data_IF_379545622375
#
_entry.id   IF_379545622375
#
_cell.length_a   1.000
_cell.length_b   1.000
_cell.length_c   1.000
_cell.angle_alpha   90.00
_cell.angle_beta   90.00
_cell.angle_gamma   90.00
#
_symmetry.space_group_name_H-M   'P 1'
#
loop_
_entity.id
_entity.type
_entity.pdbx_description
1 polymer ?
#
# COMPACT_ATOMS: atom_id res chain seq x y z
N UNK A 1 -90.64 -12.08 32.94
CA UNK A 1 -89.88 -12.22 31.46
C UNK A 1 -89.37 -10.96 31.28
N UNK A 2 -89.19 -10.14 31.79
CA UNK A 2 -88.76 -9.04 31.29
C UNK A 2 -87.42 -8.69 31.72
N UNK A 3 -86.81 -9.65 32.88
CA UNK A 3 -85.24 -9.49 33.53
C UNK A 3 -84.39 -10.68 32.32
N UNK A 4 -85.27 -11.97 32.01
CA UNK A 4 -84.52 -12.88 31.30
C UNK A 4 -84.07 -12.42 29.97
N UNK A 5 -84.95 -11.73 29.24
CA UNK A 5 -84.69 -11.11 27.68
C UNK A 5 -83.75 -9.76 27.96
N UNK A 6 -83.65 -8.68 29.19
CA UNK A 6 -82.84 -8.36 28.89
C UNK A 6 -80.84 -8.42 29.26
N UNK A 7 -80.93 -9.87 30.32
CA UNK A 7 -79.93 -10.59 30.20
C UNK A 7 -79.40 -11.25 29.20
N UNK A 8 -80.30 -11.97 27.91
CA UNK A 8 -80.09 -12.28 26.99
C UNK A 8 -79.20 -11.66 26.12
N UNK A 9 -79.62 -9.78 26.16
CA UNK A 9 -79.45 -9.05 24.98
C UNK A 9 -78.23 -8.47 25.48
N UNK A 10 -77.75 -8.49 26.75
CA UNK A 10 -76.51 -7.80 27.28
C UNK A 10 -75.76 -8.84 26.88
N UNK A 11 -75.87 -10.33 26.68
CA UNK A 11 -74.89 -11.28 26.54
C UNK A 11 -74.44 -11.61 25.16
N UNK A 12 -75.47 -10.80 24.48
CA UNK A 12 -75.36 -11.07 23.48
C UNK A 12 -74.58 -10.09 22.42
N UNK A 13 -74.80 -8.43 23.11
CA UNK A 13 -73.94 -7.49 22.62
C UNK A 13 -72.44 -7.70 23.33
N UNK A 14 -72.33 -8.35 24.78
CA UNK A 14 -71.19 -8.79 25.13
C UNK A 14 -70.34 -9.65 24.15
N UNK A 15 -70.76 -10.95 23.34
CA UNK A 15 -70.29 -11.64 22.34
C UNK A 15 -69.85 -10.98 21.26
N UNK A 16 -71.04 -10.01 20.36
CA UNK A 16 -71.03 -9.28 19.26
C UNK A 16 -69.19 -8.21 19.66
N UNK A 17 -69.34 -7.33 21.13
CA UNK A 17 -68.62 -6.51 21.25
C UNK A 17 -66.69 -7.12 21.21
N UNK A 18 -66.97 -8.77 21.63
CA UNK A 18 -66.19 -9.60 22.08
C UNK A 18 -65.03 -9.49 20.84
N UNK A 19 -66.47 -10.18 19.56
CA UNK A 19 -65.85 -10.56 18.03
C UNK A 19 -65.38 -9.00 17.41
N UNK A 20 -65.98 -7.96 17.71
CA UNK A 20 -65.10 -6.74 17.28
C UNK A 20 -64.19 -6.72 17.50
N UNK A 21 -63.82 -6.52 18.89
CA UNK A 21 -62.34 -6.31 19.41
C UNK A 21 -61.40 -7.28 18.99
N UNK A 22 -61.44 -8.40 18.74
CA UNK A 22 -60.65 -9.99 18.67
C UNK A 22 -60.40 -9.44 17.15
N UNK A 23 -61.53 -9.37 16.46
CA UNK A 23 -61.12 -8.75 14.52
C UNK A 23 -60.47 -7.83 14.43
N UNK A 24 -61.05 -6.07 15.24
CA UNK A 24 -60.21 -4.97 14.25
C UNK A 24 -59.22 -4.68 15.30
N UNK A 25 -58.81 -5.34 16.81
CA UNK A 25 -57.50 -5.05 17.24
C UNK A 25 -56.72 -6.24 17.61
N UNK A 26 -57.19 -7.58 17.97
CA UNK A 26 -56.49 -8.62 18.43
C UNK A 26 -55.56 -9.57 17.54
N UNK A 27 -56.37 -9.61 16.40
CA UNK A 27 -55.63 -10.27 15.39
C UNK A 27 -54.67 -9.23 14.35
N UNK A 28 -55.32 -8.24 13.86
CA UNK A 28 -53.80 -7.56 13.66
C UNK A 28 -52.78 -6.95 14.44
N UNK A 29 -52.80 -6.62 15.94
CA UNK A 29 -51.65 -7.01 16.73
C UNK A 29 -51.23 -7.77 16.80
N UNK A 30 -51.28 -9.48 16.92
CA UNK A 30 -50.80 -10.17 16.89
C UNK A 30 -50.36 -10.50 15.52
N UNK A 31 -50.59 -10.11 14.51
CA UNK A 31 -49.63 -10.17 13.08
C UNK A 31 -48.49 -9.09 12.95
N UNK A 32 -49.07 -7.67 13.71
CA UNK A 32 -47.99 -7.09 14.13
C UNK A 32 -46.60 -7.53 14.89
N UNK A 33 -46.77 -8.31 15.84
CA UNK A 33 -46.08 -8.87 16.54
C UNK A 33 -45.63 -10.07 16.22
N UNK A 34 -45.85 -10.80 15.01
CA UNK A 34 -45.08 -11.74 14.51
C UNK A 34 -44.44 -11.08 13.61
N UNK A 35 -44.98 -10.19 12.78
CA UNK A 35 -43.77 -9.77 11.55
C UNK A 35 -42.89 -8.66 12.31
N UNK A 36 -42.62 -8.14 13.34
CA UNK A 36 -41.68 -7.61 14.19
C UNK A 36 -40.68 -8.12 14.68
N UNK A 37 -41.16 -9.88 15.27
CA UNK A 37 -39.99 -10.51 15.46
C UNK A 37 -39.21 -11.12 14.04
N UNK A 38 -39.89 -11.33 13.16
CA UNK A 38 -39.18 -11.19 11.99
C UNK A 38 -37.98 -10.35 11.55
N UNK A 39 -38.41 -9.32 11.85
CA UNK A 39 -37.42 -8.04 11.56
C UNK A 39 -36.88 -7.84 12.49
N UNK A 40 -36.72 -8.17 13.76
CA UNK A 40 -35.58 -8.63 14.78
C UNK A 40 -34.84 -9.65 14.46
N UNK A 41 -35.06 -10.43 13.74
CA UNK A 41 -34.17 -11.97 13.24
C UNK A 41 -33.52 -11.39 12.48
N UNK A 42 -33.55 -10.04 11.21
CA UNK A 42 -32.97 -9.83 10.07
C UNK A 42 -33.99 -9.74 8.77
N UNK A 43 -35.36 -10.65 8.58
CA UNK A 43 -35.91 -10.75 7.82
C UNK A 43 -36.77 -9.72 7.84
N UNK A 44 -36.84 -8.66 6.31
CA UNK A 44 -37.27 -7.44 6.21
C UNK A 44 -38.22 -8.14 5.07
N UNK A 45 -38.64 -9.10 4.48
CA UNK A 45 -38.96 -9.17 3.54
C UNK A 45 -41.40 -9.68 3.76
N UNK A 46 -41.33 -9.51 4.34
CA UNK A 46 -43.02 -9.45 5.07
C UNK A 46 -43.27 -7.90 5.35
N UNK A 47 -44.78 -7.52 4.85
CA UNK A 47 -45.37 -6.04 5.29
C UNK A 47 -46.91 -6.65 6.15
N UNK A 48 -46.95 -5.82 6.86
CA UNK A 48 -48.61 -6.00 7.48
C UNK A 48 -49.30 -5.73 6.40
N UNK A 49 -50.80 -6.24 5.94
CA UNK A 49 -51.59 -5.90 5.62
C UNK A 49 -52.58 -5.03 5.94
N UNK A 50 -52.36 -3.79 5.51
CA UNK A 50 -53.34 -2.59 6.50
C UNK A 50 -54.71 -3.09 5.48
N UNK A 51 -55.69 -2.87 6.33
CA UNK A 51 -57.09 -2.79 5.99
C UNK A 51 -57.99 -2.06 6.58
N UNK A 52 -57.40 -1.39 7.63
CA UNK A 52 -58.54 -0.26 8.62
C UNK A 52 -57.59 1.17 8.83
N UNK A 53 -58.81 2.17 7.81
CA UNK A 53 -58.20 3.09 8.25
C UNK A 53 -58.27 4.10 9.91
N UNK A 54 -58.67 2.93 11.11
CA UNK A 54 -58.07 3.40 12.11
C UNK A 54 -56.85 3.62 12.39
N UNK A 55 -56.31 3.70 13.91
CA UNK A 55 -55.68 3.90 14.45
C UNK A 55 -54.55 2.46 14.25
N UNK A 56 -55.34 1.27 14.34
CA UNK A 56 -54.40 0.38 14.25
C UNK A 56 -54.40 0.10 12.84
N UNK A 57 -55.11 0.82 12.07
CA UNK A 57 -54.57 0.98 10.05
C UNK A 57 -53.37 2.00 10.06
N UNK A 58 -53.56 3.35 10.87
CA UNK A 58 -52.33 4.02 10.74
C UNK A 58 -50.72 3.37 11.40
N UNK A 59 -51.33 2.84 12.38
CA UNK A 59 -50.12 1.88 13.24
C UNK A 59 -49.02 1.19 12.25
N UNK A 60 -50.03 -0.02 11.09
CA UNK A 60 -49.26 -0.66 10.28
C UNK A 60 -48.95 0.12 8.97
N UNK A 61 -49.55 1.22 8.40
CA UNK A 61 -49.14 1.87 7.62
C UNK A 61 -47.56 2.27 7.89
N UNK A 62 -47.44 3.38 8.94
CA UNK A 62 -46.16 3.48 10.09
C UNK A 62 -45.19 2.31 9.74
N UNK A 63 -45.56 1.36 11.07
CA UNK A 63 -45.12 0.17 10.78
C UNK A 63 -44.02 -0.54 9.58
N UNK A 64 -44.59 -0.39 8.32
CA UNK A 64 -44.31 -0.47 7.03
C UNK A 64 -43.17 0.12 6.50
N UNK A 65 -43.44 1.26 6.94
CA UNK A 65 -42.43 2.80 6.67
C UNK A 65 -41.03 2.18 6.85
N UNK A 66 -41.39 2.15 8.83
CA UNK A 66 -39.92 1.67 9.33
C UNK A 66 -39.61 0.39 8.74
N UNK A 67 -39.90 -0.63 8.17
CA UNK A 67 -39.32 -1.74 7.27
C UNK A 67 -38.66 -1.61 6.15
N UNK A 68 -39.61 -0.71 5.33
CA UNK A 68 -39.14 0.02 4.23
C UNK A 68 -37.70 0.85 4.38
N UNK A 69 -37.65 1.49 5.03
CA UNK A 69 -36.35 2.31 5.70
C UNK A 69 -35.20 1.74 6.32
N UNK A 70 -35.58 0.56 6.63
CA UNK A 70 -34.35 -0.91 6.54
C UNK A 70 -34.27 -1.26 5.51
N UNK A 71 -35.05 -1.80 4.77
CA UNK A 71 -34.76 -2.17 3.58
C UNK A 71 -33.82 -1.28 2.66
N UNK A 72 -33.99 -0.38 2.69
CA UNK A 72 -33.55 0.67 1.68
C UNK A 72 -32.07 0.33 2.58
N UNK A 73 -31.78 0.62 3.47
CA UNK A 73 -30.35 0.78 4.20
C UNK A 73 -29.60 -1.05 4.40
N UNK A 74 -30.67 -1.65 4.38
CA UNK A 74 -29.75 -2.98 4.12
C UNK A 74 -29.31 -3.22 2.85
N UNK A 75 -30.22 -2.91 1.40
CA UNK A 75 -30.40 -2.90 -0.30
C UNK A 75 -28.79 -2.08 -0.68
N UNK A 76 -28.37 -0.90 0.40
CA UNK A 76 -27.37 -0.15 -0.19
C UNK A 76 -25.95 -0.51 0.90
N UNK A 77 -26.21 -1.26 2.23
CA UNK A 77 -25.26 -1.57 2.37
C UNK A 77 -24.50 -3.01 1.73
N UNK A 78 -25.45 -3.99 0.84
CA UNK A 78 -25.29 -4.83 0.14
C UNK A 78 -24.48 -4.33 -1.25
N UNK A 79 -25.07 -3.37 -1.73
CA UNK A 79 -24.63 -2.44 -2.52
C UNK A 79 -22.92 -2.53 -2.30
N UNK A 80 -22.97 -1.90 -1.64
CA UNK A 80 -21.25 -1.30 -1.08
C UNK A 80 -20.71 -2.32 -0.45
N UNK A 81 -20.63 -3.76 -0.39
CA UNK A 81 -19.92 -4.97 0.14
C UNK A 81 -19.90 -5.52 -1.17
N UNK A 82 -20.56 -5.03 -2.40
CA UNK A 82 -20.37 -5.19 -3.53
C UNK A 82 -19.02 -4.62 -4.57
N UNK A 83 -18.64 -3.53 -3.45
CA UNK A 83 -18.05 -2.60 -4.50
C UNK A 83 -18.06 -1.47 -4.51
N UNK A 84 -20.01 -1.52 -4.99
CA UNK A 84 -20.05 -0.15 -5.35
C UNK A 84 -20.55 0.79 -4.29
N UNK A 85 -19.69 1.80 -4.48
CA UNK A 85 -19.31 3.00 -3.71
C UNK A 85 -20.21 3.94 -4.08
N UNK A 86 -21.35 3.54 -5.64
CA UNK A 86 -21.62 5.13 -6.24
C UNK A 86 -23.08 4.85 -5.75
N UNK A 87 -23.39 4.06 -5.06
CA UNK A 87 -24.56 4.25 -4.56
C UNK A 87 -25.01 5.60 -3.66
N UNK A 88 -26.08 6.06 -4.01
CA UNK A 88 -26.83 7.47 -3.12
C UNK A 88 -27.96 6.81 -1.91
N UNK A 89 -27.28 7.60 -1.11
CA UNK A 89 -28.03 7.09 -0.03
C UNK A 89 -28.25 8.63 1.14
N UNK A 90 -29.93 8.59 1.08
CA UNK A 90 -30.24 10.10 1.55
C UNK A 90 -31.07 9.55 2.65
N UNK A 91 -30.17 10.40 3.85
CA UNK A 91 -31.37 10.25 4.98
C UNK A 91 -33.13 10.95 4.87
N UNK A 92 -34.11 10.27 5.62
CA UNK A 92 -35.20 10.54 5.16
C UNK A 92 -35.17 12.06 6.19
N UNK A 93 -34.90 12.38 7.05
CA UNK A 93 -35.02 13.44 8.13
C UNK A 93 -32.92 13.97 8.95
N UNK A 94 -33.04 14.72 8.94
CA UNK A 94 -32.02 14.80 10.29
C UNK A 94 -31.98 14.63 11.14
N UNK A 95 -33.10 13.73 11.94
CA UNK A 95 -33.32 12.97 12.92
C UNK A 95 -33.13 11.37 12.29
N UNK A 96 -32.82 10.82 10.79
CA UNK A 96 -31.99 9.59 10.38
C UNK A 96 -30.88 9.17 10.71
N UNK A 97 -30.93 8.85 11.80
CA UNK A 97 -29.11 8.76 12.58
C UNK A 97 -28.73 7.26 11.46
N UNK A 98 -29.13 5.88 11.04
CA UNK A 98 -29.07 5.33 10.38
C UNK A 98 -28.78 5.44 8.72
N UNK A 99 -29.65 6.56 8.11
CA UNK A 99 -29.46 7.25 6.89
C UNK A 99 -27.95 8.07 6.79
N UNK A 100 -28.00 9.01 8.30
CA UNK A 100 -26.40 9.80 7.96
C UNK A 100 -25.67 9.23 8.76
N UNK A 101 -25.51 8.08 9.24
CA UNK A 101 -24.49 7.40 9.43
C UNK A 101 -24.00 6.93 8.08
N UNK A 102 -24.82 5.83 7.29
CA UNK A 102 -24.78 5.71 5.97
C UNK A 102 -23.79 6.38 5.18
N UNK A 103 -24.52 7.80 5.04
CA UNK A 103 -23.77 8.98 4.35
C UNK A 103 -22.52 8.81 4.16
N UNK A 104 -22.15 9.14 5.74
CA UNK A 104 -20.85 9.29 6.25
C UNK A 104 -19.89 8.49 5.97
N UNK A 105 -20.42 6.69 5.83
CA UNK A 105 -19.81 5.40 5.91
C UNK A 105 -19.33 6.02 4.24
N UNK A 106 -20.22 5.93 3.55
CA UNK A 106 -19.66 6.14 1.99
C UNK A 106 -19.09 7.01 1.79
N UNK A 107 -18.98 8.38 2.13
CA UNK A 107 -18.30 9.26 1.73
C UNK A 107 -17.23 8.71 2.30
N UNK A 108 -16.45 8.62 3.66
CA UNK A 108 -15.40 7.56 4.01
C UNK A 108 -14.64 6.91 3.13
N UNK A 109 -15.74 5.55 2.56
CA UNK A 109 -15.14 4.81 1.94
C UNK A 109 -14.63 5.25 1.13
N UNK A 110 -15.38 6.41 0.25
CA UNK A 110 -14.89 6.99 -1.23
C UNK A 110 -13.74 7.58 -1.03
N UNK A 111 -13.35 8.53 -0.18
CA UNK A 111 -12.53 9.37 0.08
C UNK A 111 -11.05 8.21 -0.16
N UNK A 112 -11.28 7.19 1.25
CA UNK A 112 -9.95 6.15 1.45
C UNK A 112 -9.88 5.82 -0.11
N UNK A 113 -10.71 5.11 -0.57
CA UNK A 113 -10.69 4.81 -2.21
C UNK A 113 -9.86 5.49 -2.94
N UNK A 114 -10.63 6.76 -3.09
CA UNK A 114 -9.65 8.06 -4.00
C UNK A 114 -8.34 8.24 -3.25
N UNK A 115 -8.07 8.07 -2.44
CA UNK A 115 -6.42 8.01 -1.76
C UNK A 115 -5.81 6.69 -2.02
N UNK A 116 -6.30 5.57 -2.02
CA UNK A 116 -5.49 4.71 -2.40
C UNK A 116 -5.09 4.79 -3.88
N UNK A 117 -5.98 5.17 -4.46
CA UNK A 117 -5.92 5.83 -6.19
C UNK A 117 -4.90 6.59 -6.15
N UNK A 118 -4.76 7.59 -6.37
CA UNK A 118 -3.56 8.87 -5.57
C UNK A 118 -2.30 7.70 -5.04
N UNK A 119 -2.23 7.56 -4.40
CA UNK A 119 -1.06 6.77 -4.05
C UNK A 119 -0.38 5.63 -4.89
N UNK A 120 -1.62 4.82 -5.33
CA UNK A 120 -0.80 3.45 -6.50
C UNK A 120 -0.75 4.42 -7.66
N UNK A 121 -1.15 6.19 -8.27
CA UNK A 121 -0.37 6.70 -8.88
C UNK A 121 0.99 7.48 -9.01
N UNK A 122 1.10 7.62 -7.84
CA UNK A 122 2.31 8.00 -7.25
C UNK A 122 3.56 6.66 -6.93
N UNK A 123 2.93 6.00 -6.68
CA UNK A 123 4.24 5.09 -6.81
C UNK A 123 4.38 4.26 -8.04
N UNK A 124 3.32 4.51 -8.91
CA UNK A 124 3.61 4.09 -10.33
C UNK A 124 5.05 4.83 -11.09
N UNK A 125 4.77 6.58 -10.80
CA UNK A 125 5.87 7.47 -10.91
C UNK A 125 6.55 6.86 -10.65
N UNK A 126 6.95 6.65 -9.17
CA UNK A 126 7.92 6.64 -8.32
C UNK A 126 9.17 5.41 -8.97
N UNK A 127 8.28 4.17 -9.11
CA UNK A 127 8.46 2.76 -9.99
C UNK A 127 9.58 3.44 -11.13
N UNK A 128 8.92 4.30 -12.08
CA UNK A 128 9.60 4.77 -13.50
C UNK A 128 10.43 5.33 -12.76
N UNK A 129 11.06 5.93 -11.83
CA UNK A 129 11.79 6.71 -11.51
C UNK A 129 12.92 6.13 -11.35
N UNK A 130 12.72 5.08 -10.82
CA UNK A 130 13.59 4.17 -9.79
C UNK A 130 14.35 3.42 -11.01
N UNK A 131 13.49 2.69 -11.89
CA UNK A 131 13.98 2.20 -13.11
C UNK A 131 14.89 3.00 -13.56
N UNK A 132 14.98 4.34 -14.35
CA UNK A 132 15.51 5.24 -14.85
C UNK A 132 16.78 5.51 -14.03
N UNK A 133 16.86 5.71 -12.75
CA UNK A 133 17.77 5.51 -12.14
C UNK A 133 18.92 4.58 -11.45
N UNK A 134 17.99 3.45 -11.99
CA UNK A 134 18.67 1.88 -11.91
C UNK A 134 19.50 1.77 -13.33
N UNK A 135 19.34 2.52 -13.99
CA UNK A 135 19.79 2.19 -15.66
C UNK A 135 21.01 2.80 -15.50
N UNK A 136 20.75 4.26 -15.20
CA UNK A 136 22.02 5.49 -14.24
C UNK A 136 23.16 4.52 -14.35
N UNK A 137 22.89 3.77 -12.60
CA UNK A 137 23.49 3.24 -12.19
C UNK A 137 24.41 2.05 -12.92
N UNK A 138 23.35 1.53 -13.59
CA UNK A 138 23.85 0.46 -14.16
C UNK A 138 25.45 1.01 -15.23
N UNK A 139 25.02 2.04 -15.84
CA UNK A 139 26.24 3.05 -16.83
C UNK A 139 27.06 3.42 -16.01
N UNK A 140 27.15 4.07 -15.16
CA UNK A 140 28.37 4.53 -14.01
C UNK A 140 28.92 3.32 -13.50
N UNK A 141 27.87 1.95 -13.08
CA UNK A 141 29.17 0.93 -12.76
C UNK A 141 29.96 0.47 -14.20
N UNK A 142 29.33 0.38 -15.18
CA UNK A 142 30.43 0.17 -16.26
C UNK A 142 31.60 1.13 -16.73
N UNK A 143 31.55 2.19 -16.54
CA UNK A 143 32.31 3.45 -16.57
C UNK A 143 33.62 3.05 -15.27
N UNK A 144 32.82 3.02 -14.39
CA UNK A 144 33.94 2.61 -13.33
C UNK A 144 34.40 1.36 -13.21
N UNK A 145 33.74 0.24 -13.68
CA UNK A 145 34.95 -0.67 -14.15
C UNK A 145 35.78 -0.84 -15.40
N UNK A 146 35.57 0.10 -16.29
CA UNK A 146 36.28 0.57 -17.00
C UNK A 146 37.77 0.99 -16.42
N UNK A 147 37.28 2.03 -15.98
CA UNK A 147 38.43 3.01 -15.08
C UNK A 147 39.37 2.33 -14.63
N UNK A 148 38.66 0.99 -13.57
CA UNK A 148 39.34 0.33 -12.43
C UNK A 148 40.15 -0.61 -13.77
N UNK A 149 39.83 -1.34 -14.61
CA UNK A 149 40.80 -1.82 -15.80
C UNK A 149 41.65 -1.12 -16.03
N UNK A 150 41.88 0.03 -16.87
CA UNK A 150 42.87 1.08 -17.06
C UNK A 150 43.99 0.83 -16.01
N UNK A 151 43.48 1.68 -15.05
CA UNK A 151 44.30 1.47 -13.42
C UNK A 151 45.27 0.61 -13.43
N UNK A 152 44.53 -0.65 -13.42
CA UNK A 152 45.15 -1.84 -13.30
C UNK A 152 46.13 -2.01 -14.49
N UNK A 153 46.19 -2.07 -15.33
CA UNK A 153 46.86 -2.32 -16.91
C UNK A 153 47.90 -1.01 -16.58
N UNK A 154 47.68 0.47 -16.33
CA UNK A 154 49.13 1.01 -15.97
C UNK A 154 49.54 0.90 -14.63
N UNK A 155 49.20 0.05 -13.88
CA UNK A 155 50.07 -0.44 -12.43
C UNK A 155 50.48 -1.41 -13.08
N UNK A 156 50.35 -2.63 -14.06
CA UNK A 156 51.06 -3.55 -14.28
C UNK A 156 52.67 -2.72 -15.32
N UNK A 157 52.13 -1.73 -16.25
CA UNK A 157 53.00 -1.07 -16.98
C UNK A 157 54.24 -0.52 -15.70
N UNK A 158 53.76 0.09 -14.78
CA UNK A 158 54.57 0.85 -14.16
C UNK A 158 55.49 -0.68 -13.22
N UNK A 159 55.11 -1.10 -12.72
CA UNK A 159 55.56 -2.79 -12.08
C UNK A 159 56.69 -2.82 -13.09
N UNK A 160 56.24 -3.13 -14.48
CA UNK A 160 57.25 -3.60 -15.18
C UNK A 160 58.25 -2.64 -16.03
N UNK A 161 57.85 -1.43 -16.02
CA UNK A 161 58.83 0.26 -15.97
C UNK A 161 59.90 0.12 -14.13
N UNK A 162 59.42 -0.32 -13.46
CA UNK A 162 60.19 -0.31 -12.07
C UNK A 162 61.00 -1.44 -12.64
N UNK A 163 60.64 -2.92 -12.55
CA UNK A 163 62.07 -3.78 -12.75
C UNK A 163 63.16 -3.34 -13.73
N UNK A 164 62.52 -2.73 -14.93
CA UNK A 164 63.79 -2.40 -16.23
C UNK A 164 64.68 -1.42 -15.62
N UNK A 165 63.92 -0.74 -15.07
CA UNK A 165 64.87 0.31 -14.17
C UNK A 165 66.12 -0.12 -13.27
N UNK A 166 65.06 -1.10 -12.29
CA UNK A 166 65.97 -2.01 -11.43
C UNK A 166 67.43 -2.41 -12.36
N UNK A 167 67.07 -3.24 -13.29
CA UNK A 167 67.99 -4.04 -13.71
C UNK A 167 69.05 -3.05 -14.68
N UNK A 168 68.63 -1.90 -14.90
CA UNK A 168 69.04 -0.63 -15.65
C UNK A 168 70.40 -0.46 -14.31
N UNK A 169 69.99 0.02 -13.60
CA UNK A 169 70.43 0.48 -12.33
C UNK A 169 71.79 -0.45 -12.01
N UNK A 170 71.73 -1.90 -11.92
CA UNK A 170 72.83 -3.09 -11.71
C UNK A 170 73.46 -3.22 -12.75
N UNK A 171 73.19 -2.68 -13.80
CA UNK A 171 73.62 -2.56 -14.83
C UNK A 171 74.66 -1.49 -15.20
N UNK A 172 74.23 -0.24 -14.81
CA UNK A 172 75.21 0.77 -14.80
C UNK A 172 76.05 0.58 -13.52
N UNK A 173 75.46 0.54 -12.41
CA UNK A 173 76.31 -0.12 -11.61
C UNK A 173 77.17 -1.01 -11.49
N UNK A 174 77.55 -2.12 -12.58
CA UNK A 174 78.32 -2.85 -12.90
C UNK A 174 79.58 -2.17 -13.85
N UNK A 175 78.37 -1.95 -14.75
CA UNK A 175 79.81 -0.55 -16.19
C UNK A 175 80.86 0.17 -15.03
N UNK A 176 80.36 1.07 -13.84
CA UNK A 176 80.67 1.91 -12.84
C UNK A 176 82.34 1.13 -11.97
N UNK A 177 81.91 -0.21 -11.59
CA UNK A 177 82.87 -1.11 -11.07
C UNK A 177 83.80 -1.31 -11.95
N UNK A 178 83.48 -1.98 -13.45
CA UNK A 178 84.23 -2.42 -14.71
C UNK A 178 85.18 -0.83 -15.07
N UNK A 179 84.66 0.51 -14.81
CA UNK A 179 85.42 1.58 -14.95
C UNK A 179 86.39 1.96 -14.19
N UNK A 180 86.11 1.75 -13.41
CA UNK A 180 86.92 1.67 -11.81
C UNK A 180 88.24 1.34 -11.73
N UNK A 181 87.80 -0.21 -12.45
CA UNK A 181 89.17 -1.33 -12.42
C UNK A 181 89.81 -0.81 -13.61
N UNK A 182 89.39 -0.27 -15.02
CA UNK A 182 90.54 0.45 -16.17
C UNK A 182 91.15 1.65 -15.25
N UNK A 183 90.52 2.27 -14.58
CA UNK A 183 91.27 3.79 -14.38
C UNK A 183 92.06 3.18 -13.43
N UNK A 184 92.12 2.38 -12.63
CA UNK A 184 93.33 2.46 -11.23
C UNK A 184 93.97 1.30 -12.41
N UNK A 185 94.01 0.10 -13.10
CA UNK A 185 95.10 -0.10 -13.70
C UNK A 185 95.91 0.74 -14.88
N UNK A 186 94.80 1.82 -15.46
CA UNK A 186 95.61 2.76 -15.91
C UNK A 186 96.50 3.75 -15.25
N UNK A 187 96.31 4.23 -14.21
CA UNK A 187 96.88 4.73 -13.41
C UNK A 187 97.81 4.10 -12.95
N UNK A 188 98.15 2.63 -12.67
CA UNK A 188 99.32 1.98 -12.32
C UNK A 188 100.37 1.65 -13.64
N UNK A 189 99.55 1.39 -15.07
CA UNK A 189 100.75 1.79 -15.34
C UNK A 189 101.09 3.16 -15.83
N UNK A 190 100.29 4.14 -15.97
CA UNK A 190 100.99 5.16 -16.20
C UNK A 190 102.25 5.83 -14.94
N UNK A 191 101.81 5.78 -13.58
CA UNK A 191 103.17 5.28 -12.79
C UNK A 191 104.30 4.91 -13.05
N UNK A 192 104.02 3.34 -13.47
CA UNK A 192 105.34 2.97 -14.25
C UNK A 192 105.91 3.24 -15.43
N UNK A 193 105.21 4.13 -16.37
CA UNK A 193 105.69 4.81 -17.43
C UNK A 193 106.48 6.09 -16.68
N UNK A 194 106.10 6.80 -15.72
CA UNK A 194 106.73 8.15 -14.91
C UNK A 194 107.77 7.18 -14.25
N UNK A 195 107.93 6.21 -13.75
CA UNK A 195 108.94 5.90 -13.20
C UNK A 195 110.05 5.21 -14.33
N UNK A 196 109.65 4.54 -15.04
CA UNK A 196 110.44 4.67 -16.02
C UNK A 196 111.32 5.72 -16.76
N UNK A 197 110.35 6.37 -17.14
CA UNK A 197 110.73 8.03 -17.71
C UNK A 197 112.10 8.67 -16.49
N UNK A 198 111.68 8.80 -15.41
CA UNK A 198 112.23 8.87 -14.28
C UNK A 198 114.01 8.53 -14.65
N UNK A 199 113.75 7.03 -14.56
CA UNK A 199 114.70 6.19 -14.09
C UNK A 199 115.73 6.11 -15.48
N UNK A 200 115.18 6.85 -16.90
CA UNK A 200 115.70 7.36 -18.07
C UNK A 200 116.66 8.41 -17.60
N UNK A 201 115.88 9.53 -17.70
CA UNK A 201 116.80 10.44 -17.53
C UNK A 201 117.74 10.70 -15.69
N UNK A 202 117.95 10.04 -14.85
CA UNK A 202 119.22 9.77 -14.16
C UNK A 202 120.68 8.69 -14.69
N UNK A 203 120.25 8.71 -16.33
CA UNK A 203 121.47 7.68 -16.82
C UNK A 203 122.21 8.80 -18.11
#
# INVERSE_FOLDING_TARGET
MAFLTIVGLIILFSVIASLVIAYQISIPLLKLKNISKKIAEGDLGEKVKVKSEDEIGQLGKNFNRMVDSLKEVSDALTSISNGNLDVRVTAQSDKDLLGLALVHMVENLRSITSNIQKEATNLTNFSKEMVDSVSQIASSSAETAAAIAETTTSTEELKQTAQVNEEKAIEVAKSSETTLKIVNESEKSLQTTISDMIQIGEK
#
